data_IF_200238162790
#
_entry.id   IF_200238162790
#
_cell.length_a   1.000
_cell.length_b   1.000
_cell.length_c   1.000
_cell.angle_alpha   90.00
_cell.angle_beta   90.00
_cell.angle_gamma   90.00
#
_symmetry.space_group_name_H-M   'P 1'
#
loop_
_entity.id
_entity.type
_entity.pdbx_description
1 polymer ?
#
# COMPACT_ATOMS: atom_id res chain seq x y z
N UNK A 1 -31.15 -0.07 -20.85
CA UNK A 1 -30.46 0.80 -20.82
C UNK A 1 -29.30 0.48 -20.26
N UNK A 2 -28.00 -0.20 -20.76
CA UNK A 2 -27.17 -0.75 -20.22
C UNK A 2 -26.64 0.50 -19.26
N UNK A 3 -26.53 0.13 -17.90
CA UNK A 3 -25.51 0.89 -16.56
C UNK A 3 -23.87 1.07 -17.21
N UNK A 4 -23.73 1.89 -18.05
CA UNK A 4 -22.71 2.08 -17.93
C UNK A 4 -21.80 2.42 -16.51
N UNK A 5 -21.37 1.31 -15.63
CA UNK A 5 -20.62 1.50 -14.81
C UNK A 5 -19.19 1.64 -14.60
N UNK A 6 -18.99 2.67 -14.48
CA UNK A 6 -17.35 3.65 -15.22
C UNK A 6 -16.61 2.24 -14.70
N UNK A 7 -15.33 1.96 -15.29
CA UNK A 7 -14.74 0.75 -14.48
C UNK A 7 -14.07 1.91 -13.29
N UNK A 8 -13.82 1.21 -12.66
CA UNK A 8 -13.15 0.99 -11.24
C UNK A 8 -11.36 0.87 -11.96
N UNK A 9 -11.00 2.16 -11.23
CA UNK A 9 -9.39 2.07 -12.01
C UNK A 9 -8.50 0.87 -11.04
N UNK A 10 -7.66 0.54 -12.03
CA UNK A 10 -6.89 -0.47 -11.46
C UNK A 10 -5.79 -0.13 -10.21
N UNK A 11 -5.20 -1.50 -9.39
CA UNK A 11 -3.96 -0.89 -8.64
C UNK A 11 -2.62 -0.81 -9.55
N UNK A 12 -2.45 -0.54 -10.58
CA UNK A 12 -1.83 -0.61 -11.43
C UNK A 12 -1.90 1.17 -11.87
N UNK A 13 -2.85 1.31 -12.23
CA UNK A 13 -3.22 2.95 -12.53
C UNK A 13 -3.24 3.47 -11.10
N UNK A 14 -3.20 3.12 -10.03
CA UNK A 14 -3.15 4.10 -8.94
C UNK A 14 -1.76 4.24 -8.42
N UNK A 15 -0.86 3.02 -8.46
CA UNK A 15 0.47 3.02 -8.29
C UNK A 15 1.10 4.32 -9.31
N UNK A 16 0.77 3.98 -10.50
CA UNK A 16 1.20 5.23 -11.20
C UNK A 16 0.94 6.91 -11.13
N UNK A 17 0.09 7.23 -11.05
CA UNK A 17 0.01 8.49 -10.31
C UNK A 17 0.35 8.80 -8.93
N UNK A 18 0.90 7.83 -8.12
CA UNK A 18 1.22 8.45 -7.08
C UNK A 18 2.64 9.40 -7.27
N UNK A 19 2.84 10.25 -5.78
CA UNK A 19 3.68 10.95 -6.36
C UNK A 19 5.22 10.60 -6.04
N UNK A 20 4.86 9.44 -5.53
CA UNK A 20 6.56 8.34 -5.18
C UNK A 20 6.10 7.18 -5.65
N UNK A 21 6.59 7.02 -7.32
CA UNK A 21 5.85 6.02 -7.86
C UNK A 21 7.52 4.96 -8.09
N UNK A 22 8.10 5.75 -7.70
CA UNK A 22 9.63 4.14 -7.32
C UNK A 22 9.38 3.37 -6.24
N UNK A 23 9.96 2.27 -6.40
CA UNK A 23 9.69 1.18 -5.78
C UNK A 23 11.06 1.54 -4.31
N UNK A 24 10.35 1.65 -3.06
CA UNK A 24 11.49 2.11 -2.05
C UNK A 24 11.17 1.21 -1.33
N UNK A 25 12.39 0.22 -1.44
CA UNK A 25 13.08 -0.61 -0.51
C UNK A 25 13.97 -0.74 0.30
N UNK A 26 14.41 -1.77 1.65
CA UNK A 26 15.27 -1.93 2.13
C UNK A 26 15.78 -3.41 2.28
N UNK A 27 17.36 -3.51 2.53
CA UNK A 27 17.86 -5.12 2.56
C UNK A 27 17.44 -5.40 4.00
N UNK A 28 17.57 -6.62 3.74
CA UNK A 28 16.91 -7.51 5.01
C UNK A 28 18.16 -7.33 5.96
N UNK A 29 19.21 -7.40 5.60
CA UNK A 29 20.65 -7.45 6.39
C UNK A 29 20.42 -6.07 6.52
N UNK A 30 20.21 -4.78 6.72
CA UNK A 30 20.52 -2.98 7.10
C UNK A 30 20.09 -3.24 8.46
N UNK A 31 20.88 -2.23 9.24
CA UNK A 31 20.22 -2.23 10.31
C UNK A 31 18.61 -1.83 10.44
N UNK A 32 17.74 -1.55 11.39
CA UNK A 32 16.26 -1.14 11.45
C UNK A 32 16.32 0.45 11.62
N UNK A 33 17.71 1.11 11.89
CA UNK A 33 17.61 2.88 11.82
C UNK A 33 18.24 2.70 11.06
N UNK A 34 18.70 2.46 9.26
CA UNK A 34 18.40 2.59 8.01
C UNK A 34 17.11 2.41 7.53
N UNK A 35 16.32 1.62 7.91
CA UNK A 35 14.69 1.44 7.55
C UNK A 35 14.02 2.65 8.32
N UNK A 36 14.14 3.39 9.33
CA UNK A 36 13.51 4.21 9.81
C UNK A 36 13.92 5.45 9.53
N UNK A 37 15.21 6.03 8.66
CA UNK A 37 16.03 6.71 8.06
C UNK A 37 15.12 6.90 7.19
N UNK A 38 15.00 5.73 5.99
CA UNK A 38 13.87 6.24 4.56
C UNK A 38 13.20 6.23 5.15
N UNK A 39 11.89 5.77 6.04
CA UNK A 39 10.26 5.74 6.08
C UNK A 39 10.68 7.36 6.77
N UNK A 40 11.16 8.20 7.01
CA UNK A 40 11.46 9.24 7.83
C UNK A 40 11.87 10.24 6.34
N UNK A 41 12.53 10.29 5.53
CA UNK A 41 12.56 10.69 4.22
C UNK A 41 11.85 10.98 3.09
N UNK A 42 11.24 9.67 2.96
CA UNK A 42 10.18 9.87 1.48
C UNK A 42 8.27 10.00 2.83
N UNK A 43 8.66 10.05 3.85
CA UNK A 43 7.59 10.21 4.65
C UNK A 43 6.24 8.80 4.46
N UNK A 44 6.73 7.59 4.66
CA UNK A 44 5.99 6.96 4.36
C UNK A 44 6.08 5.93 5.44
N UNK A 45 5.16 5.24 6.15
CA UNK A 45 4.97 4.30 7.27
C UNK A 45 5.27 2.60 7.13
N UNK A 46 5.85 2.42 5.97
CA UNK A 46 6.33 0.97 5.61
C UNK A 46 6.84 1.06 4.65
N UNK A 47 8.09 -0.36 4.33
CA UNK A 47 8.82 -0.86 3.59
C UNK A 47 9.08 -2.02 3.14
N UNK A 48 9.13 -2.50 1.76
CA UNK A 48 9.27 -3.59 1.23
C UNK A 48 10.59 -3.93 1.77
N UNK A 49 10.69 -5.05 2.20
CA UNK A 49 12.29 -5.85 2.39
C UNK A 49 12.72 -6.55 1.17
N UNK A 50 13.95 -6.26 1.13
CA UNK A 50 14.35 -7.47 0.09
C UNK A 50 15.45 -7.83 0.45
N UNK A 51 15.90 -9.04 -0.22
CA UNK A 51 16.67 -10.07 -0.32
C UNK A 51 17.50 -10.68 -1.41
N UNK A 52 18.41 -10.41 -1.88
CA UNK A 52 18.66 -11.19 -2.85
C UNK A 52 17.90 -11.13 -4.47
N UNK A 53 17.79 -9.81 -4.48
CA UNK A 53 16.44 -9.37 -5.50
C UNK A 53 14.93 -9.96 -5.41
N UNK A 54 14.81 -10.69 -4.14
CA UNK A 54 13.49 -11.18 -3.64
C UNK A 54 13.20 -10.30 -2.50
N UNK A 55 11.34 -10.26 -2.64
CA UNK A 55 10.72 -9.83 -2.16
C UNK A 55 11.14 -10.83 -0.32
N UNK A 56 11.59 -10.16 0.82
CA UNK A 56 11.66 -11.20 1.98
C UNK A 56 10.73 -10.63 3.16
N UNK A 57 10.16 -9.49 3.24
CA UNK A 57 9.10 -9.41 4.23
C UNK A 57 8.52 -8.01 4.21
N UNK A 58 8.21 -7.20 4.95
CA UNK A 58 7.52 -6.09 5.19
C UNK A 58 8.15 -5.49 6.47
N UNK A 59 8.47 -4.39 6.38
CA UNK A 59 8.93 -3.50 8.03
C UNK A 59 7.67 -2.31 7.76
N UNK A 60 7.09 -2.27 9.28
CA UNK A 60 6.29 -1.17 9.01
C UNK A 60 7.00 -0.05 10.66
N UNK A 61 6.69 1.11 10.89
CA UNK A 61 6.55 1.74 11.89
C UNK A 61 5.84 0.77 13.27
N UNK A 62 4.83 0.33 13.09
CA UNK A 62 3.72 -0.93 13.75
C UNK A 62 5.04 -2.14 14.26
N UNK A 63 5.83 -2.28 13.62
CA UNK A 63 6.55 -3.68 13.88
C UNK A 63 7.77 -2.93 14.70
N UNK A 64 8.62 -1.94 14.18
CA UNK A 64 8.84 -0.89 14.63
C UNK A 64 8.61 -0.83 16.95
N UNK A 65 7.15 -0.31 16.72
CA UNK A 65 7.16 0.11 17.79
C UNK A 65 6.80 -1.27 18.94
N UNK A 66 6.05 -2.24 18.23
CA UNK A 66 5.87 -3.32 18.51
C UNK A 66 7.38 -4.03 19.10
N UNK A 67 8.20 -4.45 18.88
CA UNK A 67 9.41 -5.56 18.20
C UNK A 67 10.56 -4.82 18.83
N UNK A 68 10.28 -3.44 18.68
CA UNK A 68 11.74 -2.86 19.24
C UNK A 68 11.76 -1.42 20.75
N UNK A 69 11.06 -0.74 20.66
CA UNK A 69 10.50 0.51 21.51
C UNK A 69 10.43 -0.82 23.04
N UNK A 70 9.16 -1.94 22.60
CA UNK A 70 8.52 -2.98 23.66
C UNK A 70 9.20 -3.54 24.36
N UNK A 71 9.93 -4.13 23.09
CA UNK A 71 11.14 -5.02 23.55
C UNK A 71 12.54 -4.90 23.76
N UNK A 72 13.02 -3.37 23.81
CA UNK A 72 13.76 -2.50 24.56
C UNK A 72 15.26 -3.13 23.53
N UNK A 73 15.08 -3.18 22.32
CA UNK A 73 16.06 -3.78 21.51
C UNK A 73 16.46 -2.23 20.91
N UNK A 74 18.06 -2.19 20.08
CA UNK A 74 18.59 -1.37 19.81
C UNK A 74 18.22 -1.00 18.18
N UNK A 75 18.19 -0.04 17.62
CA UNK A 75 17.50 0.21 15.92
C UNK A 75 18.98 0.33 15.55
N UNK A 76 20.01 0.48 16.12
CA UNK A 76 21.70 0.13 15.53
C UNK A 76 22.36 -1.37 15.36
N UNK A 77 21.74 -1.87 16.43
CA UNK A 77 22.21 -3.41 16.54
C UNK A 77 21.38 -4.58 15.78
N UNK A 78 20.00 -3.86 16.05
CA UNK A 78 19.07 -5.01 15.18
C UNK A 78 19.20 -4.99 13.29
N UNK A 79 18.62 -6.02 12.47
CA UNK A 79 18.23 -6.22 11.84
C UNK A 79 17.55 -6.00 11.27
N UNK A 80 16.91 -5.87 10.01
CA UNK A 80 15.46 -5.67 9.43
C UNK A 80 14.84 -6.71 9.55
N UNK A 81 15.45 -8.12 8.87
CA UNK A 81 15.14 -9.55 8.88
C UNK A 81 14.50 -9.53 10.07
N UNK A 82 14.98 -9.57 11.54
CA UNK A 82 14.80 -10.05 13.00
C UNK A 82 13.30 -9.30 13.14
N UNK A 83 12.95 -7.77 12.90
CA UNK A 83 11.51 -7.49 13.24
C UNK A 83 10.47 -7.64 12.25
N UNK A 84 10.97 -7.56 10.80
CA UNK A 84 10.77 -7.70 9.50
C UNK A 84 8.88 -8.92 9.74
N UNK A 85 7.64 -8.48 9.12
CA UNK A 85 7.03 -9.16 8.86
C UNK A 85 7.21 -9.82 7.58
N UNK A 86 7.49 -11.09 7.80
CA UNK A 86 7.89 -12.37 7.23
C UNK A 86 6.56 -12.91 5.99
N UNK A 87 5.02 -13.00 6.26
CA UNK A 87 3.93 -13.32 5.73
C UNK A 87 3.94 -12.25 5.20
N UNK A 88 3.83 -12.29 3.87
CA UNK A 88 3.48 -10.58 3.22
C UNK A 88 2.18 -11.25 2.42
N UNK A 89 0.84 -10.87 2.47
CA UNK A 89 -0.16 -10.24 1.49
C UNK A 89 0.38 -9.37 0.59
N UNK A 90 -0.01 -9.85 -0.24
CA UNK A 90 0.49 -9.05 -1.95
C UNK A 90 -1.17 -8.68 -2.62
N UNK A 91 -1.29 -7.90 -3.42
CA UNK A 91 -2.01 -7.76 -4.04
C UNK A 91 -1.78 -8.01 -5.73
N UNK A 92 -2.92 -8.32 -6.64
CA UNK A 92 -2.63 -7.75 -8.72
C UNK A 92 -2.35 -7.10 -8.74
N UNK A 93 -1.66 -6.16 -9.60
CA UNK A 93 -1.69 -4.90 -10.53
C UNK A 93 -3.19 -5.17 -10.99
N UNK A 94 -4.29 -5.76 -11.10
CA UNK A 94 -5.34 -6.10 -11.88
C UNK A 94 -6.85 -6.02 -10.89
N UNK A 95 -5.90 -6.13 -9.75
CA UNK A 95 -7.59 -5.37 -8.45
C UNK A 95 -7.96 -4.22 -8.86
N UNK A 96 -8.50 -3.85 -7.40
CA UNK A 96 -9.05 -2.64 -7.24
C UNK A 96 -9.10 -2.35 -6.00
N UNK A 97 -9.73 -1.04 -5.54
CA UNK A 97 -9.44 -0.28 -4.10
C UNK A 97 -10.36 -1.17 -3.05
N UNK A 98 -11.67 -1.89 -4.03
CA UNK A 98 -12.53 -2.25 -2.92
C UNK A 98 -11.21 -3.56 -2.29
N UNK A 99 -11.00 -4.44 -3.06
CA UNK A 99 -10.57 -5.51 -2.68
C UNK A 99 -9.05 -5.19 -1.54
N UNK A 100 -8.41 -4.36 -2.20
CA UNK A 100 -7.37 -4.12 -0.95
C UNK A 100 -7.82 -3.67 0.22
N UNK A 101 -8.85 -2.50 0.44
CA UNK A 101 -9.52 -2.46 1.36
C UNK A 101 -10.04 -3.12 2.19
N UNK A 102 -11.12 -4.27 1.58
CA UNK A 102 -11.14 -5.25 2.24
C UNK A 102 -10.04 -6.53 3.19
N UNK A 103 -9.07 -6.93 2.12
CA UNK A 103 -8.33 -7.32 2.60
C UNK A 103 -7.42 -7.16 3.58
N UNK A 104 -7.10 -5.19 3.60
CA UNK A 104 -6.70 -4.40 4.76
C UNK A 104 -7.29 -4.60 6.36
N UNK A 105 -8.70 -4.61 6.04
CA UNK A 105 -9.64 -4.74 7.73
C UNK A 105 -9.90 -6.41 7.82
N UNK A 106 -9.67 -7.68 6.95
CA UNK A 106 -9.91 -8.34 7.29
C UNK A 106 -8.48 -9.40 8.48
N UNK A 107 -6.87 -8.57 7.50
CA UNK A 107 -6.29 -8.95 7.85
C UNK A 107 -5.21 -7.96 9.02
N UNK A 108 -6.24 -6.65 9.23
CA UNK A 108 -5.71 -5.64 9.73
C UNK A 108 -4.38 -4.83 9.50
N UNK A 109 -3.95 -4.97 8.46
CA UNK A 109 -2.59 -4.47 7.72
C UNK A 109 -3.04 -3.00 6.94
N UNK A 110 -2.28 -2.38 6.90
CA UNK A 110 -2.47 -1.00 6.24
C UNK A 110 -1.23 -0.82 5.17
N UNK A 111 -0.58 -1.64 5.04
CA UNK A 111 -0.13 -1.84 3.51
C UNK A 111 0.40 -2.97 3.27
N UNK A 112 0.06 -2.96 1.18
CA UNK A 112 0.55 -4.12 1.05
C UNK A 112 1.44 -4.04 -0.52
N UNK A 113 2.23 -4.75 -0.74
CA UNK A 113 2.67 -4.65 -1.71
C UNK A 113 1.67 -5.29 -3.31
N UNK A 114 2.23 -4.47 -4.59
CA UNK A 114 1.40 -4.58 -5.63
C UNK A 114 2.34 -5.71 -6.67
N UNK A 115 1.93 -6.56 -7.29
CA UNK A 115 2.80 -7.66 -8.02
C UNK A 115 1.89 -7.39 -9.25
N UNK A 116 2.63 -7.61 -10.41
CA UNK A 116 2.12 -7.91 -11.73
C UNK A 116 2.71 -9.12 -12.26
N UNK A 117 1.89 -10.34 -12.11
CA UNK A 117 2.36 -11.71 -12.11
C UNK A 117 3.51 -12.15 -10.79
N UNK A 118 4.62 -12.02 -11.27
CA UNK A 118 6.09 -12.34 -11.03
C UNK A 118 6.74 -11.04 -10.32
N UNK A 119 6.39 -9.83 -10.81
CA UNK A 119 7.06 -9.18 -10.70
C UNK A 119 6.37 -7.99 -9.48
N UNK A 120 7.00 -7.44 -8.52
CA UNK A 120 6.82 -6.47 -7.75
C UNK A 120 6.78 -5.33 -8.60
N UNK A 121 5.94 -4.51 -8.00
CA UNK A 121 5.56 -2.92 -9.15
C UNK A 121 5.70 -2.07 -8.12
N UNK A 122 5.15 -2.42 -6.58
CA UNK A 122 4.88 -0.72 -6.02
C UNK A 122 3.87 -1.50 -4.44
N UNK A 123 3.82 -0.32 -4.06
CA UNK A 123 3.38 -0.38 -2.69
C UNK A 123 1.55 0.21 -2.13
N UNK A 124 1.07 0.17 -2.00
CA UNK A 124 -0.14 1.06 -1.78
C UNK A 124 -0.56 0.84 0.08
N UNK A 125 -0.76 2.11 0.42
CA UNK A 125 -0.88 2.29 1.80
C UNK A 125 -2.88 1.86 1.90
N UNK A 126 -3.41 1.90 2.74
CA UNK A 126 -4.74 2.44 3.28
C UNK A 126 -5.15 3.48 2.86
N UNK A 127 -4.42 4.60 3.20
CA UNK A 127 -4.64 5.93 2.75
C UNK A 127 -4.73 6.28 1.11
N UNK A 128 -3.64 5.19 0.58
CA UNK A 128 -4.07 5.44 -0.90
C UNK A 128 -5.20 4.61 -1.48
N UNK A 129 -5.69 3.74 -0.67
CA UNK A 129 -7.07 3.54 -1.57
C UNK A 129 -8.07 3.95 -0.93
N UNK A 130 -8.32 4.42 0.26
CA UNK A 130 -9.38 5.71 0.72
C UNK A 130 -9.57 6.78 -0.05
N UNK A 131 -8.12 7.28 -0.24
CA UNK A 131 -8.33 8.65 -1.58
C UNK A 131 -9.18 8.21 -3.15
N UNK A 132 -8.64 7.01 -3.28
CA UNK A 132 -9.55 6.36 -4.52
C UNK A 132 -10.76 6.24 -4.12
N UNK A 133 -10.92 5.76 -2.87
CA UNK A 133 -12.45 5.46 -3.12
C UNK A 133 -13.12 6.77 -2.70
N UNK A 134 -12.88 7.63 -2.30
CA UNK A 134 -13.80 9.24 -2.42
C UNK A 134 -13.63 9.37 -3.54
N UNK A 135 -12.30 9.56 -4.33
CA UNK A 135 -12.58 9.95 -5.89
C UNK A 135 -13.76 9.01 -6.83
N UNK A 136 -14.03 8.13 -6.44
CA UNK A 136 -14.78 7.48 -7.41
C UNK A 136 -16.22 7.31 -6.94
N UNK A 137 -16.65 7.45 -5.69
CA UNK A 137 -17.82 8.16 -4.90
C UNK A 137 -17.98 9.57 -5.89
N UNK A 138 -16.81 10.80 -5.28
CA UNK A 138 -17.49 11.86 -5.99
C UNK A 138 -17.90 11.91 -7.67
N UNK A 139 -17.48 11.26 -8.31
CA UNK A 139 -17.61 10.67 -9.86
C UNK A 139 -18.82 10.20 -9.77
N UNK A 140 -19.19 9.46 -9.27
CA UNK A 140 -20.57 8.64 -8.92
C UNK A 140 -21.68 9.57 -8.63
N UNK A 141 -21.16 10.43 -7.75
CA UNK A 141 -22.27 11.28 -7.29
C UNK A 141 -22.29 12.38 -8.51
N UNK A 142 -21.58 12.89 -9.00
CA UNK A 142 -21.69 13.57 -10.15
C UNK A 142 -22.47 13.44 -11.41
N UNK A 143 -22.22 11.88 -12.02
CA UNK A 143 -23.26 11.40 -12.91
C UNK A 143 -24.26 11.26 -12.84
N UNK A 144 -24.74 10.77 -11.01
CA UNK A 144 -26.28 10.89 -10.71
C UNK A 144 -26.90 12.08 -11.10
N UNK A 145 -25.94 13.65 -10.37
CA UNK A 145 -26.52 14.69 -10.38
C UNK A 145 -26.79 15.11 -11.98
N UNK A 146 -26.29 14.64 -12.83
CA UNK A 146 -26.25 15.12 -14.37
C UNK A 146 -27.81 14.26 -14.95
N UNK A 147 -27.75 13.09 -14.43
CA UNK A 147 -28.93 12.01 -15.21
C UNK A 147 -30.54 12.59 -14.34
N UNK A 148 -30.37 13.14 -12.69
CA UNK A 148 -31.40 13.29 -12.02
C UNK A 148 -31.82 14.84 -12.87
N UNK A 149 -30.73 15.91 -13.08
CA UNK A 149 -31.09 17.15 -13.81
C UNK A 149 -31.73 16.65 -15.50
N UNK A 150 -31.40 15.80 -16.26
CA UNK A 150 -31.99 15.39 -17.86
C UNK A 150 -33.26 15.03 -17.40
N UNK A 151 -33.74 14.19 -16.44
CA UNK A 151 -35.52 14.04 -16.12
C UNK A 151 -36.14 14.94 -15.69
N UNK A 152 -35.33 15.87 -14.86
CA UNK A 152 -36.40 16.97 -14.44
C UNK A 152 -37.22 17.70 -15.22
N UNK A 153 -36.55 17.58 -16.40
CA UNK A 153 -37.64 18.63 -17.20
C UNK A 153 -37.76 18.05 -18.70
#
# INVERSE_FOLDING_TARGET
MKKTKRPTRTLFDIIKTKDINELITVDANSPVMEALMIMAKFKIGALIVMHKDKMAGIISERDYAREMILEGRSSRDTLVKEIMTKKVITLSAKDNFEKGLDIMTKNRIRHMPIVDGKKLIGMVSQGDLVKEMIAYQKDLIAELEVFVYERAW
#
